data_IF_837213177665
#
_entry.id   IF_837213177665
#
_cell.length_a   1.000
_cell.length_b   1.000
_cell.length_c   1.000
_cell.angle_alpha   90.00
_cell.angle_beta   90.00
_cell.angle_gamma   90.00
#
_symmetry.space_group_name_H-M   'P 1'
#
loop_
_entity.id
_entity.type
_entity.pdbx_description
1 polymer ?
#
# COMPACT_ATOMS: atom_id res chain seq x y z
N UNK A 1 30.28 -18.99 2.29
CA UNK A 1 29.88 -18.93 3.59
C UNK A 1 29.29 -17.67 4.34
N UNK A 2 28.17 -17.78 3.92
CA UNK A 2 27.20 -16.32 4.57
C UNK A 2 27.50 -15.37 4.53
N UNK A 3 27.46 -14.43 2.95
CA UNK A 3 27.00 -12.47 3.38
C UNK A 3 25.73 -12.55 3.59
N UNK A 4 24.94 -13.30 4.23
CA UNK A 4 23.80 -13.31 5.06
C UNK A 4 23.99 -11.54 6.39
N UNK A 5 25.22 -11.48 6.23
CA UNK A 5 24.86 -10.34 7.13
C UNK A 5 25.79 -9.02 7.04
N UNK A 6 25.53 -8.89 5.85
CA UNK A 6 25.35 -7.20 5.16
C UNK A 6 24.13 -6.69 5.37
N UNK A 7 23.90 -6.50 6.92
CA UNK A 7 21.99 -6.46 7.34
C UNK A 7 21.64 -5.10 7.54
N UNK A 8 22.20 -4.12 7.55
CA UNK A 8 22.27 -2.69 7.54
C UNK A 8 21.94 -1.53 6.64
N UNK A 9 22.07 -1.87 5.06
CA UNK A 9 20.95 -1.07 4.36
C UNK A 9 20.91 -2.19 2.74
N UNK A 10 19.38 -2.51 3.15
CA UNK A 10 18.65 -3.02 1.78
C UNK A 10 19.25 -2.14 0.72
N UNK A 11 19.74 -2.78 -0.30
CA UNK A 11 20.00 -2.53 -1.60
C UNK A 11 19.08 -1.45 -1.84
N UNK A 12 19.77 -0.03 -2.03
CA UNK A 12 18.86 0.83 -2.32
C UNK A 12 18.01 0.79 -3.99
N UNK A 13 18.82 0.19 -4.36
CA UNK A 13 17.98 -0.16 -5.81
C UNK A 13 17.14 -1.19 -6.09
N UNK A 14 17.35 -1.78 -4.98
CA UNK A 14 15.65 -3.29 -4.64
C UNK A 14 14.91 -2.78 -4.46
N UNK A 15 14.87 -2.11 -3.35
CA UNK A 15 13.74 -1.18 -2.73
C UNK A 15 13.12 -0.04 -3.80
N UNK A 16 14.09 0.80 -4.47
CA UNK A 16 13.46 0.83 -5.77
C UNK A 16 12.82 0.68 -6.89
N UNK A 17 13.67 -0.44 -7.50
CA UNK A 17 12.60 -1.58 -8.35
C UNK A 17 11.48 -2.36 -7.76
N UNK A 18 11.45 -2.26 -6.54
CA UNK A 18 10.70 -2.91 -5.94
C UNK A 18 9.07 -2.16 -5.84
N UNK A 19 9.18 -0.49 -5.57
CA UNK A 19 8.28 0.50 -5.26
C UNK A 19 8.04 0.81 -6.51
N UNK A 20 8.62 0.60 -7.30
CA UNK A 20 8.81 1.10 -9.12
C UNK A 20 7.60 -0.04 -9.80
N UNK A 21 8.28 -1.93 -9.50
CA UNK A 21 7.32 -2.71 -9.78
C UNK A 21 5.78 -2.68 -9.23
N UNK A 22 5.55 -2.56 -8.14
CA UNK A 22 4.58 -2.10 -7.54
C UNK A 22 3.09 -1.23 -7.62
N UNK A 23 3.86 0.37 -8.06
CA UNK A 23 3.14 1.50 -7.87
C UNK A 23 2.23 1.53 -9.48
N UNK A 24 2.90 0.99 -10.62
CA UNK A 24 1.98 1.20 -11.37
C UNK A 24 0.66 0.35 -11.77
N UNK A 25 0.78 -1.05 -11.49
CA UNK A 25 -0.12 -2.12 -11.29
C UNK A 25 -1.25 -1.50 -10.17
N UNK A 26 -0.46 -1.02 -8.95
CA UNK A 26 -1.57 -1.20 -7.68
C UNK A 26 -2.31 0.49 -7.85
N UNK A 27 -1.73 1.50 -8.44
CA UNK A 27 -2.15 2.99 -9.02
C UNK A 27 -3.30 1.81 -10.20
N UNK A 28 -3.51 2.00 -11.05
CA UNK A 28 -4.89 1.10 -11.84
C UNK A 28 -5.37 0.66 -11.98
N UNK A 29 -4.79 -0.45 -10.86
CA UNK A 29 -6.12 -1.07 -9.81
C UNK A 29 -7.37 -0.10 -8.90
N UNK A 30 -6.80 0.90 -8.30
CA UNK A 30 -7.35 1.66 -7.42
C UNK A 30 -7.94 2.53 -8.44
N UNK A 31 -7.13 3.14 -9.84
CA UNK A 31 -7.93 3.79 -10.52
C UNK A 31 -9.45 3.04 -10.98
N UNK A 32 -9.24 2.30 -11.39
CA UNK A 32 -10.65 1.21 -12.21
C UNK A 32 -11.30 0.93 -11.23
N UNK A 33 -10.63 0.34 -9.56
CA UNK A 33 -12.13 0.53 -9.07
C UNK A 33 -13.27 2.01 -8.48
N UNK A 34 -12.32 2.97 -8.36
CA UNK A 34 -12.62 4.29 -7.90
C UNK A 34 -13.41 4.60 -9.28
N UNK A 35 -13.34 4.62 -10.60
CA UNK A 35 -14.21 4.86 -11.42
C UNK A 35 -15.22 3.78 -11.80
N UNK A 36 -15.12 2.61 -11.04
CA UNK A 36 -16.52 1.36 -10.74
C UNK A 36 -17.06 2.42 -9.63
N UNK A 37 -16.73 3.42 -8.82
CA UNK A 37 -17.63 3.62 -7.45
C UNK A 37 -18.35 4.96 -8.07
N UNK A 38 -17.93 5.52 -8.95
CA UNK A 38 -17.92 7.13 -9.49
C UNK A 38 -19.25 6.65 -10.55
N UNK A 39 -19.24 5.28 -11.15
CA UNK A 39 -20.51 5.05 -12.12
C UNK A 39 -21.57 4.31 -11.29
N UNK A 40 -21.27 4.05 -9.79
CA UNK A 40 -22.21 3.78 -9.36
C UNK A 40 -22.36 2.34 -9.44
N UNK A 41 -21.34 1.43 -9.73
CA UNK A 41 -21.19 -0.03 -9.72
C UNK A 41 -20.53 -0.83 -9.01
N UNK A 42 -20.53 -0.02 -7.55
CA UNK A 42 -19.95 -0.31 -6.33
C UNK A 42 -20.36 0.44 -5.31
N UNK A 43 -21.08 -0.57 -4.12
CA UNK A 43 -21.13 0.18 -3.31
C UNK A 43 -20.82 -0.45 -2.15
N UNK A 44 -19.44 -0.41 -2.04
CA UNK A 44 -19.17 -0.27 -0.73
C UNK A 44 -19.08 0.41 0.33
N UNK A 45 -19.42 0.42 1.76
CA UNK A 45 -19.28 1.47 2.80
C UNK A 45 -18.07 2.23 2.46
N UNK A 46 -17.16 2.13 1.93
CA UNK A 46 -15.76 2.85 1.81
C UNK A 46 -16.08 3.69 1.08
N UNK A 47 -16.81 3.10 -0.42
CA UNK A 47 -16.88 4.46 -1.27
C UNK A 47 -17.23 6.26 -1.21
N UNK A 48 -17.54 6.53 0.25
CA UNK A 48 -17.26 8.15 0.04
C UNK A 48 -15.88 8.53 0.71
N UNK A 49 -15.21 7.51 0.68
CA UNK A 49 -13.80 7.79 1.01
C UNK A 49 -12.57 7.56 0.07
N UNK A 50 -13.22 6.82 -0.59
CA UNK A 50 -12.60 5.99 -2.04
C UNK A 50 -12.16 6.74 -2.64
N UNK A 51 -12.96 8.10 -2.96
CA UNK A 51 -12.99 9.23 -4.63
C UNK A 51 -12.82 10.06 -3.80
N UNK A 52 -11.92 10.15 -2.33
CA UNK A 52 -11.74 11.87 -2.13
C UNK A 52 -9.61 12.09 -2.45
N UNK A 53 -9.08 11.05 -2.81
CA UNK A 53 -7.71 10.69 -2.78
C UNK A 53 -7.67 10.17 -4.23
N UNK A 54 -6.46 11.04 -4.77
CA UNK A 54 -5.92 10.84 -5.92
C UNK A 54 -5.57 9.01 -6.08
N UNK A 55 -5.64 8.30 -7.54
CA UNK A 55 -4.84 6.98 -7.38
C UNK A 55 -3.55 6.67 -6.85
N UNK A 56 -2.84 7.81 -6.86
CA UNK A 56 -1.66 8.39 -6.71
C UNK A 56 -1.45 8.31 -5.29
N UNK A 57 -1.79 8.80 -4.86
CA UNK A 57 -2.01 9.29 -3.49
C UNK A 57 -2.23 7.95 -2.66
N UNK A 58 -3.83 7.51 -2.78
CA UNK A 58 -3.79 6.17 -2.35
C UNK A 58 -3.20 4.71 -2.19
N UNK A 59 -1.87 4.94 -3.64
CA UNK A 59 -0.83 3.79 -3.90
C UNK A 59 -0.08 4.09 -2.87
N UNK A 60 0.55 5.64 -2.53
CA UNK A 60 1.62 5.63 -2.04
C UNK A 60 1.13 5.58 -0.70
N UNK A 61 0.52 5.68 0.19
CA UNK A 61 -0.54 5.41 1.23
C UNK A 61 -0.34 4.25 1.41
N UNK A 62 -0.64 3.53 0.80
CA UNK A 62 -1.06 1.79 1.04
C UNK A 62 0.28 1.29 0.95
N UNK A 63 1.36 1.56 -0.13
CA UNK A 63 2.37 0.99 0.09
C UNK A 63 3.03 0.61 1.10
N UNK A 64 3.33 2.39 1.37
CA UNK A 64 4.44 2.70 2.53
C UNK A 64 3.61 2.28 4.06
N UNK A 65 2.33 1.92 4.01
CA UNK A 65 1.73 1.51 5.34
C UNK A 65 2.44 -0.05 5.39
N UNK A 66 1.72 -0.42 4.03
CA UNK A 66 1.97 -2.27 4.35
C UNK A 66 3.46 -2.26 4.45
N UNK A 67 4.56 -1.70 3.69
CA UNK A 67 5.79 -1.97 4.04
C UNK A 67 6.35 -1.83 5.30
N UNK A 68 5.60 -0.72 6.02
CA UNK A 68 6.12 -0.24 7.46
C UNK A 68 5.50 -2.12 8.34
N UNK A 69 4.63 -2.80 8.14
CA UNK A 69 3.86 -3.61 8.68
C UNK A 69 4.73 -4.44 8.74
N UNK A 70 5.26 -5.03 7.32
CA UNK A 70 5.78 -6.42 6.70
C UNK A 70 7.64 -5.86 7.40
N UNK A 71 7.58 -4.73 7.48
CA UNK A 71 9.52 -5.10 7.78
C UNK A 71 9.39 -4.38 9.33
N UNK A 72 8.25 -4.60 10.21
CA UNK A 72 8.09 -4.46 11.56
C UNK A 72 8.81 -5.68 12.58
N UNK A 73 9.84 -4.95 13.57
CA UNK A 73 10.55 -6.35 14.05
C UNK A 73 9.92 -7.54 14.67
N UNK A 74 9.97 -8.44 14.04
CA UNK A 74 9.62 -9.28 14.48
C UNK A 74 8.63 -9.92 13.25
N UNK A 75 8.28 -9.55 12.26
CA UNK A 75 7.87 -10.22 11.13
C UNK A 75 8.43 -10.85 10.32
N UNK A 76 7.86 -12.34 9.96
CA UNK A 76 8.26 -13.00 8.79
C UNK A 76 7.89 -12.53 7.44
N UNK A 77 7.58 -11.43 7.05
CA UNK A 77 7.34 -10.68 5.89
C UNK A 77 5.74 -11.15 5.78
N UNK A 78 5.33 -11.11 7.33
CA UNK A 78 3.61 -11.55 7.05
C UNK A 78 2.97 -10.42 8.02
N UNK A 79 1.87 -9.87 7.40
CA UNK A 79 0.82 -9.13 7.62
C UNK A 79 -0.29 -9.85 8.30
N UNK A 80 -1.36 -9.89 9.22
CA UNK A 80 -2.56 -10.03 9.47
C UNK A 80 -3.42 -8.96 8.46
N UNK A 81 -4.24 -9.21 7.62
CA UNK A 81 -4.94 -8.78 7.27
C UNK A 81 -5.63 -7.56 7.66
N UNK A 82 -6.28 -8.07 8.69
CA UNK A 82 -6.83 -6.97 9.48
C UNK A 82 -6.25 -5.58 9.45
N UNK A 83 -4.95 -6.03 10.36
CA UNK A 83 -4.36 -5.18 11.05
C UNK A 83 -3.75 -3.87 10.08
N UNK A 84 -3.52 -4.57 9.08
CA UNK A 84 -2.56 -3.68 7.72
C UNK A 84 -4.19 -2.74 7.29
N UNK A 85 -5.22 -3.53 6.91
CA UNK A 85 -6.23 -2.76 6.50
C UNK A 85 -6.35 -1.72 7.35
N UNK A 86 -6.64 -2.10 9.05
CA UNK A 86 -7.08 -0.90 9.76
C UNK A 86 -6.03 0.59 9.44
N UNK A 87 -5.11 -0.18 9.61
CA UNK A 87 -3.82 1.21 9.54
C UNK A 87 -3.53 2.04 8.07
N UNK A 88 -3.98 1.12 7.03
CA UNK A 88 -4.00 1.82 5.90
C UNK A 88 -5.58 2.71 5.71
N UNK A 89 -6.76 2.19 6.40
CA UNK A 89 -7.46 2.78 6.75
C UNK A 89 -7.47 4.04 7.29
N UNK A 90 -7.15 3.77 8.20
CA UNK A 90 -6.72 5.46 9.01
C UNK A 90 -5.75 6.46 8.43
N UNK A 91 -4.50 5.70 8.00
CA UNK A 91 -3.83 6.37 7.25
C UNK A 91 -4.64 7.40 5.69
N UNK A 92 -5.24 6.81 5.52
CA UNK A 92 -6.31 6.94 4.24
C UNK A 92 -7.38 8.56 4.71
N UNK A 93 -7.71 8.21 5.96
CA UNK A 93 -8.38 9.10 6.51
C UNK A 93 -8.03 10.02 6.94
N UNK A 94 -6.58 9.98 7.41
CA UNK A 94 -5.60 11.28 8.14
C UNK A 94 -5.33 12.31 6.79
N UNK A 95 -5.34 12.01 5.59
CA UNK A 95 -4.86 12.57 4.41
C UNK A 95 -5.98 13.55 3.32
N UNK A 96 -7.13 12.53 4.02
CA UNK A 96 -8.43 13.42 3.57
C UNK A 96 -8.71 15.09 4.00
#
# INVERSE_FOLDING_TARGET
MDMCLKKLVPNLPYMKSLFLGWFEPLRNAIKQEQEMYQEGKNRTMCSSYFDLLSPEMMSVITMHKLAGVLMSRGGNGIARVVQASLLIGDAIKQEV
#
